data_IF_807626223272
#
_entry.id   IF_807626223272
#
_cell.length_a   1.000
_cell.length_b   1.000
_cell.length_c   1.000
_cell.angle_alpha   90.00
_cell.angle_beta   90.00
_cell.angle_gamma   90.00
#
_symmetry.space_group_name_H-M   'P 1'
#
loop_
_entity.id
_entity.type
_entity.pdbx_description
1 polymer ?
#
# COMPACT_ATOMS: atom_id res chain seq x y z
N UNK A 1 26.92 22.59 -11.71
CA UNK A 1 25.33 21.55 -11.72
C UNK A 1 25.57 20.38 -11.43
N UNK A 2 25.16 19.03 -10.52
CA UNK A 2 25.87 17.62 -10.80
C UNK A 2 24.81 16.97 -11.26
N UNK A 3 25.91 15.83 -12.26
CA UNK A 3 24.48 15.68 -12.78
C UNK A 3 24.19 14.35 -12.40
N UNK A 4 22.79 14.50 -12.61
CA UNK A 4 21.69 13.47 -11.72
C UNK A 4 21.42 12.30 -12.64
N UNK A 5 22.66 11.24 -11.75
CA UNK A 5 22.53 9.79 -12.87
C UNK A 5 21.28 9.21 -12.06
N UNK A 6 20.65 8.44 -13.13
CA UNK A 6 19.75 7.64 -12.47
C UNK A 6 20.00 5.94 -12.21
N UNK A 7 19.24 5.99 -11.29
CA UNK A 7 19.58 4.67 -10.95
C UNK A 7 18.95 3.27 -11.90
N UNK A 8 19.15 2.01 -11.61
CA UNK A 8 18.77 0.55 -12.28
C UNK A 8 17.15 0.74 -11.95
N UNK A 9 16.42 0.55 -12.59
CA UNK A 9 15.25 0.18 -12.82
C UNK A 9 14.11 -0.79 -11.77
N UNK A 10 13.46 -0.14 -11.32
CA UNK A 10 13.07 -1.11 -9.95
C UNK A 10 12.60 -2.48 -10.25
N UNK A 11 12.92 -3.22 -9.44
CA UNK A 11 12.46 -5.03 -9.66
C UNK A 11 11.32 -5.42 -9.03
N UNK A 12 10.70 -4.33 -7.82
CA UNK A 12 9.32 -4.32 -7.75
C UNK A 12 8.96 -2.74 -7.96
N UNK A 13 7.23 -3.19 -7.71
CA UNK A 13 6.42 -2.22 -7.84
C UNK A 13 4.95 -2.60 -7.04
N UNK A 14 4.96 -1.68 -5.93
CA UNK A 14 4.15 -1.58 -5.38
C UNK A 14 2.47 -0.86 -5.38
N UNK A 15 1.41 -1.29 -5.56
CA UNK A 15 -0.01 -0.80 -5.40
C UNK A 15 -1.10 -1.52 -4.26
N UNK A 16 -1.39 -0.33 -4.06
CA UNK A 16 -2.74 -0.94 -3.06
C UNK A 16 -4.09 0.12 -3.57
N UNK A 17 -5.02 -0.68 -2.94
CA UNK A 17 -6.32 0.01 -3.48
C UNK A 17 -7.75 -0.82 -3.03
N UNK A 18 -8.88 -0.43 -3.66
CA UNK A 18 -10.29 -1.36 -3.43
C UNK A 18 -10.12 -2.54 -4.16
N UNK A 19 -10.98 -3.64 -2.89
CA UNK A 19 -10.94 -4.61 -3.82
C UNK A 19 -11.81 -4.74 -5.35
N UNK A 20 -12.59 -3.97 -5.32
CA UNK A 20 -13.24 -4.38 -6.60
C UNK A 20 -13.11 -2.99 -7.30
N UNK A 21 -11.79 -2.16 -7.45
CA UNK A 21 -11.35 -1.27 -8.12
C UNK A 21 -10.40 -1.51 -8.60
N UNK A 22 -9.75 -0.48 -9.84
CA UNK A 22 -8.61 -0.86 -10.54
C UNK A 22 -7.56 -0.30 -9.26
N UNK A 23 -6.86 -1.11 -9.15
CA UNK A 23 -5.31 -0.79 -8.68
C UNK A 23 -4.43 -0.37 -9.46
N UNK A 24 -4.00 1.05 -9.30
CA UNK A 24 -2.73 0.89 -10.58
C UNK A 24 -1.50 0.37 -10.58
N UNK A 25 -1.56 -0.24 -11.33
CA UNK A 25 -0.64 -1.57 -11.78
C UNK A 25 0.81 -1.09 -11.63
N UNK A 26 0.69 0.29 -12.56
CA UNK A 26 2.13 1.00 -12.44
C UNK A 26 2.18 2.52 -12.96
N UNK A 27 2.53 3.30 -12.49
CA UNK A 27 2.44 4.92 -13.43
C UNK A 27 3.35 5.42 -13.75
N UNK A 28 4.93 4.19 -13.72
CA UNK A 28 5.96 4.82 -14.70
C UNK A 28 6.00 5.21 -15.83
N UNK A 29 6.43 6.17 -16.29
CA UNK A 29 6.02 7.04 -17.33
C UNK A 29 4.97 7.51 -17.81
N UNK A 30 4.09 7.81 -17.17
CA UNK A 30 2.59 8.62 -17.06
C UNK A 30 2.88 9.81 -17.36
N UNK A 31 2.46 10.85 -17.83
CA UNK A 31 2.18 11.90 -18.07
C UNK A 31 2.12 12.73 -16.78
N UNK A 32 0.72 12.15 -16.31
CA UNK A 32 0.08 12.75 -15.46
C UNK A 32 -0.03 11.73 -14.05
N UNK A 33 0.11 11.93 -13.07
CA UNK A 33 -0.73 10.76 -11.86
C UNK A 33 -2.19 10.94 -11.96
N UNK A 34 -2.65 9.63 -11.39
CA UNK A 34 -3.88 9.73 -11.49
C UNK A 34 -4.49 10.05 -9.98
N UNK A 35 -5.92 10.58 -9.62
CA UNK A 35 -6.16 10.86 -7.97
C UNK A 35 -6.10 9.54 -7.26
N UNK A 36 -5.42 9.67 -6.30
CA UNK A 36 -5.61 9.20 -5.62
C UNK A 36 -7.22 8.01 -5.21
N UNK A 37 -7.15 7.00 -4.91
CA UNK A 37 -8.47 6.01 -4.91
C UNK A 37 -8.59 6.30 -3.20
N UNK A 38 -9.67 6.61 -3.19
CA UNK A 38 -10.05 6.39 -1.88
C UNK A 38 -11.31 5.43 -0.88
N UNK A 39 -10.89 5.32 0.16
CA UNK A 39 -11.21 4.22 1.09
C UNK A 39 -11.93 5.04 2.84
N UNK A 40 -13.47 4.49 2.57
CA UNK A 40 -13.96 4.89 3.57
C UNK A 40 -14.26 3.87 4.80
N UNK A 41 -13.75 4.22 5.59
CA UNK A 41 -13.95 2.95 7.16
C UNK A 41 -15.06 4.04 8.31
N UNK A 42 -16.10 3.88 9.21
CA UNK A 42 -16.36 4.18 10.07
C UNK A 42 -16.10 3.28 11.23
N UNK A 43 -15.67 4.20 12.37
CA UNK A 43 -15.22 3.59 13.64
C UNK A 43 -16.24 2.30 14.26
N UNK A 44 -15.27 1.70 14.48
CA UNK A 44 -15.99 0.00 14.89
C UNK A 44 -15.60 -0.76 13.27
N UNK A 45 -15.37 -0.36 12.05
CA UNK A 45 -15.40 -1.17 11.00
C UNK A 45 -14.10 -1.82 10.64
N UNK A 46 -14.27 -2.66 9.78
CA UNK A 46 -13.14 -3.69 9.27
C UNK A 46 -13.55 -3.03 7.34
N UNK A 47 -12.54 -2.49 6.90
CA UNK A 47 -12.94 -2.95 5.51
C UNK A 47 -11.76 -4.05 5.06
N UNK A 48 -11.66 -3.91 3.59
CA UNK A 48 -10.23 -4.87 2.77
C UNK A 48 -10.00 -4.00 1.90
N UNK A 49 -8.71 -3.91 1.58
CA UNK A 49 -7.96 -3.63 0.47
C UNK A 49 -7.34 -4.53 -0.37
N UNK A 50 -7.30 -4.42 -1.43
CA UNK A 50 -5.56 -5.42 -2.53
C UNK A 50 -4.49 -4.77 -2.50
N UNK A 51 -3.75 -5.54 -1.63
CA UNK A 51 -2.19 -5.56 -2.12
C UNK A 51 -1.72 -5.98 -3.50
N UNK A 52 -0.89 -5.24 -4.40
CA UNK A 52 -0.54 -6.19 -5.41
C UNK A 52 1.17 -5.62 -5.67
N UNK A 53 2.18 -6.51 -5.84
CA UNK A 53 2.93 -6.37 -6.47
C UNK A 53 3.29 -6.65 -8.17
N UNK A 54 4.25 -5.99 -8.64
CA UNK A 54 4.34 -5.97 -9.90
C UNK A 54 6.22 -6.56 -9.83
N UNK A 55 6.50 -7.56 -10.21
CA UNK A 55 7.78 -8.45 -10.09
C UNK A 55 8.42 -7.99 -11.59
N UNK A 56 9.27 -7.25 -11.71
CA UNK A 56 10.50 -7.03 -12.54
C UNK A 56 11.95 -8.03 -12.31
N UNK A 57 11.85 -9.35 -12.50
CA UNK A 57 13.16 -10.38 -12.00
C UNK A 57 13.10 -10.46 -10.76
N UNK A 58 12.26 -10.23 -10.03
CA UNK A 58 12.26 -10.38 -7.89
C UNK A 58 11.66 -11.22 -8.08
N UNK A 59 12.05 -12.48 -7.50
CA UNK A 59 11.30 -13.86 -7.23
C UNK A 59 10.64 -14.21 -5.72
N UNK A 60 11.49 -13.76 -4.66
CA UNK A 60 11.13 -13.38 -3.17
C UNK A 60 9.78 -13.17 -3.02
N UNK A 61 9.94 -13.72 -1.36
CA UNK A 61 8.37 -13.16 -0.71
C UNK A 61 8.87 -11.62 -1.07
N UNK A 62 7.88 -10.79 -0.66
CA UNK A 62 7.91 -9.15 -0.65
C UNK A 62 7.18 -9.22 1.00
N UNK A 63 7.83 -8.18 2.09
CA UNK A 63 7.64 -8.24 3.08
C UNK A 63 7.06 -6.53 3.04
N UNK A 64 5.83 -6.08 3.75
CA UNK A 64 5.97 -5.05 4.04
C UNK A 64 5.74 -4.20 5.54
N UNK A 65 6.55 -3.65 5.61
CA UNK A 65 6.22 -2.18 6.69
C UNK A 65 4.77 -2.12 6.62
N UNK A 66 4.12 -2.50 7.98
CA UNK A 66 2.49 -2.18 7.99
C UNK A 66 2.44 -0.72 7.46
N UNK A 67 0.77 -0.66 7.28
CA UNK A 67 0.57 0.51 6.97
C UNK A 67 0.94 1.93 8.14
N UNK A 68 1.73 1.45 9.23
CA UNK A 68 2.18 2.16 10.06
C UNK A 68 2.88 3.55 9.58
N UNK A 69 2.87 3.95 8.33
CA UNK A 69 3.65 5.31 7.50
C UNK A 69 1.95 6.12 7.58
N UNK A 70 1.47 6.43 8.15
CA UNK A 70 0.27 7.81 7.82
C UNK A 70 -0.76 7.62 8.01
N UNK A 71 -1.19 6.52 8.75
CA UNK A 71 -2.26 5.49 9.11
C UNK A 71 -2.93 6.90 10.73
N UNK A 72 -4.32 7.21 10.40
CA UNK A 72 -5.16 7.71 10.96
C UNK A 72 -4.70 7.00 12.63
N UNK A 73 -4.71 7.76 13.98
CA UNK A 73 -4.34 7.55 15.35
C UNK A 73 -5.79 6.30 15.25
N UNK A 74 -5.90 5.45 15.99
CA UNK A 74 -6.63 4.39 16.29
C UNK A 74 -6.72 3.64 14.66
N UNK A 75 -6.55 3.68 14.09
CA UNK A 75 -6.77 2.95 12.54
C UNK A 75 -5.49 2.02 12.75
N UNK A 76 -5.40 0.53 12.35
CA UNK A 76 -4.60 -0.42 11.90
C UNK A 76 -4.81 -1.62 10.93
N UNK A 77 -3.44 -2.27 10.53
CA UNK A 77 -4.11 -3.20 9.40
C UNK A 77 -4.08 -4.45 11.01
N UNK A 78 -5.44 -5.06 10.23
CA UNK A 78 -5.57 -6.31 11.19
C UNK A 78 -5.43 -7.82 10.82
N UNK A 79 -5.56 -8.70 11.26
CA UNK A 79 -4.97 -10.33 10.62
C UNK A 79 -3.61 -10.51 10.16
N UNK A 80 -2.30 -9.45 10.56
CA UNK A 80 -0.96 -9.75 10.19
C UNK A 80 -0.66 -10.74 10.68
N UNK A 81 0.62 -11.77 10.30
CA UNK A 81 1.45 -12.78 10.69
C UNK A 81 2.81 -11.60 11.53
N UNK A 82 3.48 -13.02 12.55
CA UNK A 82 4.26 -11.95 13.15
C UNK A 82 5.26 -11.27 12.75
N UNK A 83 5.38 -11.13 10.93
CA UNK A 83 6.37 -10.42 10.31
C UNK A 83 5.74 -9.15 9.51
N UNK A 84 4.04 -9.08 9.96
CA UNK A 84 3.22 -7.86 9.66
C UNK A 84 2.29 -8.82 8.10
N UNK A 85 2.78 -7.98 7.28
CA UNK A 85 2.25 -8.00 5.69
C UNK A 85 3.13 -8.79 5.13
N UNK A 86 2.75 -10.08 4.71
CA UNK A 86 3.67 -10.69 3.89
C UNK A 86 2.78 -10.72 2.24
N UNK A 87 3.49 -10.87 1.04
CA UNK A 87 3.05 -11.44 0.15
C UNK A 87 4.52 -12.51 -0.48
N UNK A 88 3.76 -13.99 -0.13
CA UNK A 88 4.98 -14.94 -0.29
C UNK A 88 5.38 -14.89 -1.83
N UNK A 89 6.52 -16.20 -2.04
CA UNK A 89 6.91 -16.32 -3.06
C UNK A 89 5.94 -16.77 -4.34
N UNK A 90 6.09 -16.67 -4.82
CA UNK A 90 4.95 -17.00 -6.49
C UNK A 90 3.63 -16.44 -6.14
N UNK A 91 3.59 -15.82 -5.20
CA UNK A 91 2.47 -14.67 -5.30
C UNK A 91 2.05 -13.10 -5.74
N UNK A 92 1.24 -12.51 -6.31
CA UNK A 92 1.65 -11.03 -6.55
C UNK A 92 0.64 -10.33 -5.73
N UNK A 93 -0.50 -10.71 -4.96
CA UNK A 93 -1.46 -9.86 -4.63
C UNK A 93 -2.04 -10.74 -3.35
N UNK A 94 -2.15 -9.85 -2.29
CA UNK A 94 -3.00 -10.44 -0.87
C UNK A 94 -3.95 -9.31 -0.70
N UNK A 95 -5.07 -9.55 0.16
CA UNK A 95 -6.15 -8.77 0.75
C UNK A 95 -5.30 -8.27 2.02
N UNK A 96 -5.48 -7.03 2.59
CA UNK A 96 -5.38 -6.69 3.47
C UNK A 96 -6.44 -6.38 4.55
N UNK A 97 -6.76 -6.06 5.69
CA UNK A 97 -7.71 -5.32 6.49
C UNK A 97 -7.75 -4.40 7.00
N UNK A 98 -8.08 -3.76 6.94
CA UNK A 98 -7.91 -2.36 7.57
C UNK A 98 -9.38 -1.77 8.85
N UNK A 99 -8.93 -1.60 10.22
CA UNK A 99 -10.08 -1.46 11.19
C UNK A 99 -9.58 -0.43 11.94
N UNK A 100 -10.55 0.60 11.92
CA UNK A 100 -11.06 1.52 13.00
C UNK A 100 -11.35 0.92 14.28
N UNK A 101 -10.86 1.49 15.33
CA UNK A 101 -11.22 1.24 16.46
C UNK A 101 -12.54 1.96 16.53
N UNK A 102 -13.30 1.64 17.69
CA UNK A 102 -14.60 2.52 17.93
C UNK A 102 -14.76 4.16 18.52
N UNK A 103 -13.67 4.26 19.36
CA UNK A 103 -13.27 5.65 19.36
C UNK A 103 -12.51 6.40 18.31
N UNK A 104 -12.28 6.33 17.40
CA UNK A 104 -11.88 6.88 16.17
C UNK A 104 -12.73 8.51 15.70
N UNK A 105 -11.76 9.30 15.76
CA UNK A 105 -12.59 10.86 15.24
C UNK A 105 -12.68 10.80 13.96
N UNK A 106 -13.74 11.44 13.26
CA UNK A 106 -13.47 11.44 11.41
C UNK A 106 -12.16 12.13 11.70
N UNK A 107 -11.38 11.48 10.36
CA UNK A 107 -10.46 12.22 9.86
C UNK A 107 -10.19 11.58 7.86
N UNK A 108 -9.08 11.95 7.97
CA UNK A 108 -8.46 11.57 6.65
C UNK A 108 -7.00 11.86 6.16
N UNK A 109 -6.50 10.52 5.66
CA UNK A 109 -5.25 10.61 5.35
C UNK A 109 -4.70 10.02 4.32
N UNK A 110 -3.70 10.78 3.49
CA UNK A 110 -3.16 10.08 2.52
C UNK A 110 -2.43 8.49 3.17
N UNK A 111 -2.27 6.95 2.56
CA UNK A 111 -1.52 6.05 3.12
C UNK A 111 -1.02 5.43 1.71
N UNK A 112 0.29 4.83 2.42
CA UNK A 112 0.61 4.08 1.47
C UNK A 112 1.54 2.73 2.24
N UNK A 113 1.60 1.84 1.10
CA UNK A 113 2.89 0.54 1.77
C UNK A 113 4.15 0.61 1.16
N UNK A 114 5.06 0.35 2.02
CA UNK A 114 6.54 0.48 2.05
C UNK A 114 7.20 -1.19 1.88
N UNK A 115 7.38 -1.57 0.50
CA UNK A 115 7.88 -2.80 0.22
C UNK A 115 9.42 -2.45 1.24
N UNK A 116 9.82 -3.75 1.95
CA UNK A 116 11.49 -4.04 2.59
C UNK A 116 12.27 -4.33 1.96
N UNK A 117 12.22 -5.25 0.56
CA UNK A 117 13.07 -5.77 -0.77
C UNK A 117 13.09 -4.68 -1.70
N UNK A 118 14.10 -5.02 -2.51
CA UNK A 118 14.71 -4.14 -3.56
C UNK A 118 13.90 -2.36 -3.66
N UNK A 119 15.11 -2.11 -2.80
CA UNK A 119 15.17 -0.19 -2.36
C UNK A 119 13.86 0.13 -2.27
N UNK A 120 13.03 -0.60 -1.34
CA UNK A 120 12.05 0.17 -0.01
C UNK A 120 10.94 1.02 -1.22
N UNK A 121 10.54 0.65 -2.47
CA UNK A 121 9.50 0.91 -3.05
C UNK A 121 8.16 1.20 -2.12
N UNK A 122 7.61 2.23 -2.56
CA UNK A 122 6.39 2.62 -2.12
C UNK A 122 5.06 2.59 -2.91
N UNK A 123 3.92 1.85 -2.26
CA UNK A 123 2.98 2.11 -3.18
C UNK A 123 2.55 3.69 -3.58
N UNK A 124 1.50 3.87 -4.87
CA UNK A 124 1.24 5.31 -5.23
C UNK A 124 0.02 5.04 -3.80
N UNK A 125 -0.23 6.11 -3.19
CA UNK A 125 -0.82 6.60 -2.23
C UNK A 125 -2.40 6.37 -2.11
N UNK A 126 -2.65 6.20 -0.89
CA UNK A 126 -4.96 5.97 -1.18
C UNK A 126 -5.01 6.97 0.04
N UNK A 127 -5.89 7.54 -0.26
CA UNK A 127 -6.90 8.24 0.47
C UNK A 127 -7.84 7.05 2.05
N UNK A 128 -7.47 7.42 2.86
CA UNK A 128 -8.71 6.66 3.53
C UNK A 128 -9.32 7.59 5.17
N UNK A 129 -10.32 7.49 4.56
CA UNK A 129 -11.60 8.39 5.47
C UNK A 129 -11.79 7.78 6.62
N UNK A 130 -12.36 8.13 7.71
CA UNK A 130 -12.65 8.21 9.07
C UNK A 130 -13.91 8.62 8.94
N UNK A 131 -15.34 8.40 8.65
CA UNK A 131 -15.78 9.13 8.63
C UNK A 131 -17.53 8.53 9.94
#
# INVERSE_FOLDING_TARGET
MRDLNLGPAPKLRVALGPVDGEVPRSLAGREHFPEPAELVIHPGETIRARLRVERAGYHGRVQFESLKLNLPHGVYIDNIGLNGVLIPEGEDERIVFITAAPWVLPSRRLVFLRAQQEGTQTSFPIWLRVE
#
